data_IF_059527216415
#
_entry.id   IF_059527216415
#
_cell.length_a   1.000
_cell.length_b   1.000
_cell.length_c   1.000
_cell.angle_alpha   90.00
_cell.angle_beta   90.00
_cell.angle_gamma   90.00
#
_symmetry.space_group_name_H-M   'P 1'
#
loop_
_entity.id
_entity.type
_entity.pdbx_description
1 polymer ?
#
# COMPACT_ATOMS: atom_id res chain seq x y z
N UNK A 1 -21.31 -8.63 -8.74
CA UNK A 1 -20.06 -8.03 -8.68
C UNK A 1 -18.73 -9.27 -8.27
N UNK A 2 -18.37 -9.62 -9.38
CA UNK A 2 -16.97 -10.55 -8.83
C UNK A 2 -15.96 -10.01 -8.83
N UNK A 3 -15.19 -10.67 -7.75
CA UNK A 3 -13.42 -9.60 -7.40
C UNK A 3 -12.53 -10.85 -7.40
N UNK A 4 -11.64 -10.59 -7.94
CA UNK A 4 -10.06 -11.31 -7.73
C UNK A 4 -9.60 -10.14 -6.69
N UNK A 5 -9.25 -10.99 -5.43
CA UNK A 5 -7.89 -10.22 -4.42
C UNK A 5 -6.60 -10.72 -4.52
N UNK A 6 -5.92 -10.44 -5.06
CA UNK A 6 -4.79 -10.99 -5.74
C UNK A 6 -3.70 -10.09 -4.68
N UNK A 7 -2.92 -11.60 -3.95
CA UNK A 7 -2.52 -11.45 -2.62
C UNK A 7 -3.75 -11.45 -1.82
N UNK A 8 -4.28 -12.63 -0.83
CA UNK A 8 -4.72 -12.53 0.58
C UNK A 8 -3.64 -12.45 1.76
N UNK A 9 -2.74 -11.02 1.61
CA UNK A 9 -2.16 -10.91 2.70
C UNK A 9 -3.22 -9.98 3.78
N UNK A 10 -2.65 -9.38 4.82
CA UNK A 10 -3.07 -8.96 5.61
C UNK A 10 -4.48 -8.20 5.57
N UNK A 11 -3.68 -7.34 4.04
CA UNK A 11 -5.06 -6.40 4.17
C UNK A 11 -5.74 -6.40 2.61
N UNK A 12 -5.52 -7.48 2.25
CA UNK A 12 -6.15 -8.39 0.84
C UNK A 12 -7.24 -9.33 1.81
N UNK A 13 -6.78 -10.33 2.95
CA UNK A 13 -7.55 -10.73 3.62
C UNK A 13 -8.85 -10.13 4.08
N UNK A 14 -7.91 -8.95 4.65
CA UNK A 14 -9.07 -8.74 5.52
C UNK A 14 -10.93 -7.80 4.40
N UNK A 15 -10.06 -7.11 3.34
CA UNK A 15 -10.55 -6.43 2.81
C UNK A 15 -11.58 -7.51 1.83
N UNK A 16 -11.24 -9.09 1.31
CA UNK A 16 -11.72 -9.86 0.65
C UNK A 16 -12.83 -10.11 1.80
N UNK A 17 -12.68 -11.01 3.44
CA UNK A 17 -13.63 -11.26 3.86
C UNK A 17 -14.85 -9.95 4.09
N UNK A 18 -14.41 -9.30 3.97
CA UNK A 18 -15.43 -7.56 4.31
C UNK A 18 -16.44 -8.08 2.84
N UNK A 19 -15.91 -7.53 2.01
CA UNK A 19 -16.55 -7.95 0.54
C UNK A 19 -17.45 -9.21 0.45
N UNK A 20 -17.12 -10.15 0.58
CA UNK A 20 -17.45 -11.16 1.13
C UNK A 20 -18.87 -11.69 1.73
N UNK A 21 -18.52 -10.97 3.09
CA UNK A 21 -19.85 -10.45 4.29
C UNK A 21 -20.57 -9.36 4.04
N UNK A 22 -20.25 -8.44 2.53
CA UNK A 22 -21.16 -7.90 2.14
C UNK A 22 -21.63 -8.06 0.78
N UNK A 23 -21.84 -9.79 0.63
CA UNK A 23 -22.14 -10.47 -0.70
C UNK A 23 -22.12 -10.58 -1.96
N UNK A 24 -20.35 -9.92 -2.09
CA UNK A 24 -20.22 -9.84 -3.13
C UNK A 24 -19.30 -11.39 -3.62
N UNK A 25 -19.47 -11.81 -4.92
CA UNK A 25 -18.54 -13.17 -4.90
C UNK A 25 -16.59 -12.72 -5.24
N UNK A 26 -16.39 -13.21 -4.12
CA UNK A 26 -15.17 -12.81 -4.23
C UNK A 26 -14.23 -14.23 -3.78
N UNK A 27 -13.39 -14.20 -4.85
CA UNK A 27 -11.82 -14.86 -5.18
C UNK A 27 -10.50 -14.28 -4.36
N UNK A 28 -10.31 -15.18 -3.35
CA UNK A 28 -9.30 -15.10 -2.86
C UNK A 28 -7.68 -16.04 -3.55
N UNK A 29 -6.81 -15.03 -3.84
CA UNK A 29 -5.47 -15.47 -4.23
C UNK A 29 -4.12 -15.66 -3.45
N UNK A 30 -3.79 -17.09 -2.90
CA UNK A 30 -3.08 -16.79 -1.72
C UNK A 30 -2.43 -18.16 -1.87
N UNK A 31 -1.43 -18.36 -1.26
CA UNK A 31 -0.10 -19.77 -1.20
C UNK A 31 0.33 -20.22 0.10
N UNK A 32 0.26 -21.64 -0.04
CA UNK A 32 1.08 -21.93 1.36
C UNK A 32 0.29 -22.09 2.24
N UNK A 33 0.33 -22.32 3.49
CA UNK A 33 -0.44 -22.59 4.62
C UNK A 33 -1.06 -21.57 4.93
N UNK A 34 -1.19 -20.46 4.29
CA UNK A 34 -2.23 -19.75 4.59
C UNK A 34 -3.53 -20.05 3.47
N UNK A 35 -3.19 -20.37 2.47
CA UNK A 35 -4.69 -20.68 1.50
C UNK A 35 -4.82 -22.18 2.16
N UNK A 36 -4.10 -23.38 2.61
CA UNK A 36 -4.63 -24.50 2.88
C UNK A 36 -5.78 -24.15 4.21
N UNK A 37 -5.27 -22.90 4.90
CA UNK A 37 -6.18 -22.34 6.27
C UNK A 37 -7.37 -21.96 5.70
N UNK A 38 -7.20 -21.11 4.55
CA UNK A 38 -8.65 -20.59 4.08
C UNK A 38 -9.27 -21.38 3.49
N UNK A 39 -8.78 -22.21 2.78
CA UNK A 39 -9.63 -23.27 1.82
C UNK A 39 -10.65 -24.52 3.25
N UNK A 40 -10.06 -24.89 4.44
CA UNK A 40 -10.49 -25.62 5.45
C UNK A 40 -11.32 -24.74 5.74
N UNK A 41 -10.70 -23.51 6.53
CA UNK A 41 -11.87 -23.01 7.55
C UNK A 41 -12.52 -21.61 6.97
N UNK A 42 -11.97 -20.75 6.02
CA UNK A 42 -12.40 -20.08 5.76
C UNK A 42 -11.33 -18.52 5.94
N UNK A 43 -11.59 -17.10 6.04
CA UNK A 43 -10.67 -15.55 6.79
C UNK A 43 -11.22 -15.47 7.78
N UNK A 44 -10.67 -15.82 9.15
CA UNK A 44 -11.11 -15.52 10.15
C UNK A 44 -10.45 -14.12 10.80
N UNK A 45 -11.48 -13.04 10.66
CA UNK A 45 -11.48 -11.56 11.02
C UNK A 45 -11.06 -11.11 12.58
N UNK A 46 -10.35 -11.54 13.42
CA UNK A 46 -10.52 -10.82 14.63
C UNK A 46 -10.84 -9.45 15.43
N UNK A 47 -11.37 -8.49 15.48
CA UNK A 47 -11.53 -7.25 14.95
C UNK A 47 -12.33 -6.44 16.43
N UNK A 48 -11.84 -5.02 17.04
CA UNK A 48 -12.35 -4.78 18.00
C UNK A 48 -13.33 -4.13 17.92
N UNK A 49 -14.27 -4.37 16.19
CA UNK A 49 -15.48 -4.11 15.55
C UNK A 49 -16.35 -5.00 15.90
N UNK A 50 -15.84 -6.14 16.30
CA UNK A 50 -16.77 -7.48 16.21
C UNK A 50 -16.03 -8.73 15.81
N UNK A 51 -15.83 -9.90 15.80
CA UNK A 51 -15.01 -11.15 14.82
C UNK A 51 -16.13 -11.74 14.30
N UNK A 52 -15.24 -11.94 12.98
CA UNK A 52 -15.97 -12.69 12.17
C UNK A 52 -15.72 -13.74 11.24
N UNK A 53 -16.23 -14.66 10.19
CA UNK A 53 -15.01 -15.53 9.32
C UNK A 53 -16.21 -15.20 8.11
N UNK A 54 -15.50 -15.77 7.47
CA UNK A 54 -15.94 -15.86 5.94
C UNK A 54 -15.28 -16.73 4.63
N UNK A 55 -16.02 -17.15 4.09
CA UNK A 55 -15.91 -18.03 3.63
C UNK A 55 -15.68 -18.13 1.88
N UNK A 56 -15.08 -17.29 1.11
CA UNK A 56 -14.99 -16.98 -0.10
C UNK A 56 -14.10 -17.80 -0.85
N UNK A 57 -14.42 -18.18 -1.94
CA UNK A 57 -13.43 -19.40 -2.90
C UNK A 57 -11.86 -18.57 -2.67
N UNK A 58 -10.48 -19.39 -2.65
CA UNK A 58 -9.69 -19.60 -2.36
C UNK A 58 -8.46 -20.57 -3.41
N UNK A 59 -8.02 -20.06 -3.94
CA UNK A 59 -6.92 -20.52 -5.17
C UNK A 59 -5.28 -20.11 -5.14
N UNK A 60 -4.83 -20.63 -5.72
CA UNK A 60 -3.34 -20.00 -6.15
C UNK A 60 -3.23 -20.07 -7.60
N UNK A 61 -3.84 -20.86 -8.43
CA UNK A 61 -3.97 -20.37 -9.97
C UNK A 61 -5.17 -19.80 -9.93
N UNK A 62 -5.02 -18.81 -10.46
CA UNK A 62 -6.06 -17.47 -10.95
C UNK A 62 -6.88 -17.43 -12.49
N UNK A 63 -6.34 -18.98 -13.36
CA UNK A 63 -6.64 -19.28 -14.35
C UNK A 63 -8.21 -19.84 -13.71
N UNK A 64 -8.35 -20.75 -12.54
CA UNK A 64 -9.58 -21.07 -11.94
C UNK A 64 -10.87 -19.83 -11.66
N UNK A 65 -10.28 -18.73 -11.52
CA UNK A 65 -11.31 -17.34 -12.00
C UNK A 65 -11.85 -17.26 -12.88
N UNK A 66 -10.66 -16.78 -14.20
CA UNK A 66 -10.87 -16.18 -15.14
C UNK A 66 -11.27 -15.02 -15.00
N UNK A 67 -11.76 -13.82 -15.92
CA UNK A 67 -12.18 -12.56 -15.80
C UNK A 67 -12.98 -12.16 -14.72
N UNK A 68 -12.91 -10.86 -14.08
CA UNK A 68 -13.65 -10.09 -13.33
C UNK A 68 -13.69 -8.82 -13.11
N UNK A 69 -15.08 -8.49 -12.72
CA UNK A 69 -15.10 -6.97 -12.92
C UNK A 69 -14.36 -6.17 -11.90
N UNK A 70 -13.52 -6.62 -10.74
CA UNK A 70 -12.76 -5.82 -9.61
C UNK A 70 -11.48 -6.76 -9.82
N UNK A 71 -10.01 -6.70 -9.80
CA UNK A 71 -8.86 -7.33 -9.17
C UNK A 71 -8.38 -5.91 -8.22
N UNK A 72 -8.49 -6.67 -6.70
CA UNK A 72 -7.84 -5.61 -5.78
C UNK A 72 -5.92 -6.17 -5.33
N UNK A 73 -5.39 -5.16 -5.93
CA UNK A 73 -4.24 -5.70 -5.48
C UNK A 73 -3.67 -5.38 -3.77
N UNK A 74 -4.13 -6.72 -3.10
CA UNK A 74 -3.19 -6.80 -1.87
C UNK A 74 -1.99 -7.17 -1.69
N UNK A 75 -0.57 -7.02 -2.85
CA UNK A 75 0.38 -6.88 -2.75
C UNK A 75 1.11 -6.22 -2.65
N UNK A 76 2.61 -5.74 -2.10
CA UNK A 76 3.37 -4.92 -2.16
C UNK A 76 3.68 -4.25 -3.38
N UNK A 77 4.08 -3.16 -3.82
CA UNK A 77 4.02 -2.07 -4.79
C UNK A 77 5.29 -2.55 -5.40
N UNK A 78 6.24 -3.36 -4.52
CA UNK A 78 7.67 -3.94 -5.70
C UNK A 78 7.23 -5.14 -6.26
N UNK A 79 6.07 -5.88 -5.90
CA UNK A 79 5.84 -7.11 -6.88
C UNK A 79 4.76 -7.16 -7.77
N UNK A 80 4.41 -5.52 -8.52
CA UNK A 80 3.59 -5.11 -9.52
C UNK A 80 3.97 -5.78 -10.50
N UNK A 81 5.49 -5.43 -10.89
CA UNK A 81 5.74 -5.37 -12.25
C UNK A 81 5.57 -6.91 -12.59
N UNK A 82 5.79 -7.64 -11.82
CA UNK A 82 6.09 -9.68 -12.01
C UNK A 82 4.87 -9.99 -11.44
N UNK A 83 3.75 -9.01 -11.67
CA UNK A 83 2.43 -10.03 -11.02
C UNK A 83 1.74 -9.87 -12.56
N UNK A 84 2.33 -9.80 -13.46
CA UNK A 84 1.42 -10.29 -15.21
C UNK A 84 0.85 -11.45 -15.26
N UNK A 85 1.34 -12.85 -15.10
CA UNK A 85 1.43 -14.06 -15.19
C UNK A 85 -0.06 -14.69 -14.65
N UNK A 86 0.00 -13.73 -12.97
CA UNK A 86 -1.09 -13.70 -12.60
C UNK A 86 -2.24 -12.76 -12.16
N UNK A 87 -2.57 -12.13 -12.96
CA UNK A 87 -3.22 -10.90 -12.75
C UNK A 87 -3.81 -11.09 -14.41
N UNK A 88 -2.96 -11.34 -15.91
CA UNK A 88 -3.64 -11.57 -16.70
C UNK A 88 -4.84 -12.22 -17.32
N UNK A 89 -5.02 -13.69 -16.57
CA UNK A 89 -6.09 -14.29 -16.46
C UNK A 89 -7.20 -13.44 -15.75
N UNK A 90 -7.53 -12.76 -15.11
CA UNK A 90 -8.39 -12.35 -14.37
C UNK A 90 -8.82 -10.61 -14.67
N UNK A 91 -8.44 -10.18 -15.90
CA UNK A 91 -8.56 -9.40 -16.57
C UNK A 91 -9.52 -9.55 -17.77
N UNK A 92 -10.80 -9.17 -17.85
CA UNK A 92 -11.69 -8.96 -19.06
C UNK A 92 -11.38 -6.99 -19.47
N UNK A 93 -12.53 -6.81 -20.99
CA UNK A 93 -12.40 -5.94 -21.50
C UNK A 93 -12.40 -4.94 -20.16
N UNK A 94 -13.36 -4.71 -19.51
CA UNK A 94 -13.84 -3.49 -18.45
C UNK A 94 -13.49 -3.79 -17.11
N UNK A 95 -12.42 -5.20 -16.81
CA UNK A 95 -11.76 -5.56 -15.50
C UNK A 95 -11.34 -4.10 -14.82
N UNK A 96 -11.57 -3.50 -14.10
CA UNK A 96 -11.29 -2.62 -12.86
C UNK A 96 -10.01 -2.98 -12.10
N UNK A 97 -8.90 -2.30 -11.75
CA UNK A 97 -7.30 -2.77 -11.24
C UNK A 97 -7.28 -1.71 -9.78
N UNK A 98 -7.97 -2.06 -8.37
CA UNK A 98 -7.93 -1.56 -7.55
C UNK A 98 -6.35 -2.00 -6.56
N UNK A 99 -5.48 -0.61 -6.68
CA UNK A 99 -4.45 -0.93 -6.10
C UNK A 99 -4.11 -0.10 -4.59
N UNK A 100 -4.26 -1.36 -3.84
CA UNK A 100 -4.27 -1.05 -2.04
C UNK A 100 -2.69 -0.55 -1.90
N UNK A 101 -1.84 -0.14 -1.93
CA UNK A 101 -0.78 0.14 -1.79
C UNK A 101 -0.29 1.53 -1.01
N UNK A 102 0.81 1.49 -0.48
CA UNK A 102 1.28 2.65 0.65
C UNK A 102 1.57 3.53 -0.60
N UNK A 103 1.97 4.71 -0.51
CA UNK A 103 3.14 5.65 -1.18
C UNK A 103 2.49 6.03 -2.57
N UNK A 104 3.45 6.99 -3.54
CA UNK A 104 3.05 7.40 -5.16
C UNK A 104 2.26 5.72 -5.65
N UNK A 105 1.16 5.70 -6.00
CA UNK A 105 0.88 4.89 -6.93
C UNK A 105 1.87 5.48 -8.47
N UNK A 106 1.86 3.89 -9.52
CA UNK A 106 2.49 4.10 -10.82
C UNK A 106 2.02 4.92 -11.57
N UNK A 107 0.50 4.91 -11.73
CA UNK A 107 -0.34 5.52 -12.37
C UNK A 107 -0.57 7.54 -11.91
N UNK A 108 0.52 7.51 -11.30
CA UNK A 108 0.11 8.79 -10.49
C UNK A 108 -0.31 10.09 -11.20
N UNK A 109 0.94 10.19 -12.63
CA UNK A 109 0.68 10.76 -13.36
C UNK A 109 -0.08 10.70 -14.57
N UNK A 110 -1.07 9.74 -14.80
CA UNK A 110 -2.10 9.39 -15.83
C UNK A 110 -3.50 10.15 -15.58
N UNK A 111 -3.58 11.28 -16.79
CA UNK A 111 -4.79 11.92 -16.41
C UNK A 111 -4.74 13.24 -15.48
N UNK A 112 -3.25 13.90 -15.24
CA UNK A 112 -3.39 14.72 -14.48
C UNK A 112 -2.93 15.90 -15.06
N UNK A 113 -3.86 16.84 -15.14
CA UNK A 113 -3.80 17.61 -15.69
C UNK A 113 -2.57 18.71 -16.01
N UNK A 114 -1.90 19.12 -16.90
CA UNK A 114 -0.59 19.85 -16.70
C UNK A 114 0.67 19.13 -17.11
N UNK A 115 1.91 19.80 -16.59
CA UNK A 115 3.20 19.85 -17.55
C UNK A 115 3.53 18.25 -17.62
N UNK A 116 3.21 17.50 -15.89
CA UNK A 116 3.52 16.49 -15.68
C UNK A 116 2.82 14.68 -16.58
N UNK A 117 1.74 15.35 -17.05
CA UNK A 117 0.71 14.37 -17.09
C UNK A 117 1.16 13.25 -18.48
N UNK A 118 1.15 11.61 -18.03
CA UNK A 118 1.41 10.48 -18.52
C UNK A 118 3.16 10.45 -18.25
N UNK A 119 3.52 11.55 -17.65
CA UNK A 119 4.92 10.84 -17.23
C UNK A 119 5.29 9.63 -16.07
N UNK A 120 6.03 8.90 -16.89
CA UNK A 120 6.73 8.01 -15.37
C UNK A 120 7.12 8.31 -14.35
N UNK A 121 7.42 7.66 -13.28
CA UNK A 121 7.87 7.71 -12.09
C UNK A 121 8.72 6.32 -12.32
N UNK A 122 10.18 6.50 -11.80
CA UNK A 122 10.44 4.99 -12.42
C UNK A 122 10.94 4.48 -10.98
N UNK A 123 11.03 4.85 -9.82
CA UNK A 123 10.81 4.08 -8.25
C UNK A 123 9.54 3.47 -8.28
N UNK A 124 8.07 3.34 -9.41
CA UNK A 124 7.08 2.57 -8.90
C UNK A 124 6.77 1.83 -10.55
N UNK A 125 7.35 2.18 -11.22
CA UNK A 125 6.98 1.83 -12.84
C UNK A 125 8.73 1.88 -13.63
N UNK A 126 9.47 0.87 -13.23
CA UNK A 126 11.19 0.86 -13.64
C UNK A 126 11.08 0.05 -14.70
N UNK A 127 10.93 1.27 -16.04
CA UNK A 127 11.09 1.19 -17.12
C UNK A 127 9.80 0.85 -18.31
N UNK A 128 8.67 1.24 -17.56
CA UNK A 128 7.27 0.92 -17.44
C UNK A 128 7.08 -0.24 -17.44
N UNK A 129 7.77 -1.40 -16.32
CA UNK A 129 7.01 -2.73 -16.69
C UNK A 129 6.03 -2.94 -16.13
N UNK A 130 5.64 -1.45 -14.94
CA UNK A 130 4.58 -1.98 -14.14
C UNK A 130 3.36 -1.42 -14.56
N UNK A 131 3.25 -0.21 -15.80
CA UNK A 131 2.10 0.05 -16.87
C UNK A 131 1.90 -1.07 -17.86
N UNK A 132 3.01 -1.72 -18.35
CA UNK A 132 2.86 -2.99 -19.32
C UNK A 132 1.79 -4.10 -18.62
N UNK A 133 1.97 -4.32 -17.72
CA UNK A 133 1.24 -5.10 -16.70
C UNK A 133 0.01 -4.90 -16.49
N UNK A 134 -0.13 -3.71 -15.63
CA UNK A 134 -0.98 -3.02 -15.00
C UNK A 134 -1.42 -1.78 -15.72
N UNK A 135 -2.24 -1.61 -16.43
CA UNK A 135 -2.57 -0.51 -17.71
C UNK A 135 -3.27 0.71 -16.85
N UNK A 136 -2.79 1.63 -16.68
CA UNK A 136 -3.45 2.94 -15.99
C UNK A 136 -4.48 3.23 -16.25
N UNK A 137 -5.57 2.67 -17.39
CA UNK A 137 -6.76 3.41 -17.50
C UNK A 137 -7.55 2.15 -16.83
N UNK A 138 -6.84 1.22 -16.23
CA UNK A 138 -8.32 0.22 -15.69
C UNK A 138 -7.93 0.91 -14.16
N UNK A 139 -6.60 1.60 -13.88
CA UNK A 139 -6.85 1.70 -12.54
C UNK A 139 -8.04 2.77 -11.52
N UNK A 140 -7.91 1.91 -10.36
CA UNK A 140 -8.80 2.90 -9.45
C UNK A 140 -7.95 3.13 -8.21
N UNK A 141 -7.18 4.33 -7.54
CA UNK A 141 -6.75 4.44 -6.76
C UNK A 141 -7.44 3.90 -5.90
N UNK A 142 -6.35 3.87 -4.29
CA UNK A 142 -7.02 3.69 -3.08
C UNK A 142 -5.91 3.63 -2.07
N UNK A 143 -6.20 4.56 -1.16
CA UNK A 143 -5.30 4.86 -0.04
C UNK A 143 -5.83 4.07 1.18
N UNK A 144 -5.32 2.92 2.01
CA UNK A 144 -5.69 2.33 2.81
C UNK A 144 -5.55 2.77 3.96
N UNK A 145 -6.57 2.98 4.95
CA UNK A 145 -6.49 3.62 6.53
C UNK A 145 -6.06 2.09 7.46
N UNK A 146 -6.74 1.10 7.51
CA UNK A 146 -6.99 -0.37 8.59
C UNK A 146 -5.29 -0.55 8.43
N UNK A 147 -5.19 -1.03 10.15
CA UNK A 147 -4.04 -1.32 10.37
C UNK A 147 -4.53 -3.04 10.63
N UNK A 148 -3.70 -3.71 9.97
CA UNK A 148 -4.18 -5.54 9.68
C UNK A 148 -2.77 -6.17 9.80
N UNK A 149 -3.07 -7.45 10.85
CA UNK A 149 -1.25 -8.56 10.48
C UNK A 149 -1.89 -10.03 10.67
N UNK A 150 -1.36 -10.51 9.76
CA UNK A 150 -1.66 -12.34 9.86
C UNK A 150 -0.99 -12.68 11.26
N UNK A 151 -2.16 -12.95 12.03
CA UNK A 151 -2.14 -13.93 13.22
C UNK A 151 -1.20 -15.27 12.84
N UNK A 152 -2.22 -15.61 12.44
CA UNK A 152 -2.11 -17.52 11.89
C UNK A 152 -2.59 -17.26 10.61
N UNK A 153 -2.35 -18.63 10.17
CA UNK A 153 -2.56 -18.57 8.77
C UNK A 153 -4.02 -18.58 8.95
N UNK A 154 -4.65 -17.80 7.67
CA UNK A 154 -6.33 -17.70 7.65
C UNK A 154 -6.85 -16.80 8.73
N UNK A 155 -5.86 -16.41 9.51
CA UNK A 155 -6.55 -15.60 10.56
C UNK A 155 -5.89 -14.04 10.41
N UNK A 156 -6.44 -12.96 10.42
CA UNK A 156 -6.16 -11.50 10.46
C UNK A 156 -6.84 -11.16 11.78
N UNK A 157 -5.65 -10.83 12.15
CA UNK A 157 -6.17 -9.51 13.57
C UNK A 157 -6.22 -7.97 12.91
N UNK A 158 -7.38 -7.50 12.66
CA UNK A 158 -7.71 -6.10 12.46
C UNK A 158 -7.54 -5.19 13.62
N UNK A 159 -6.59 -4.69 13.84
CA UNK A 159 -5.99 -3.50 14.55
C UNK A 159 -6.66 -2.02 15.03
N UNK A 160 -6.88 -1.62 13.91
CA UNK A 160 -7.52 -0.43 14.05
C UNK A 160 -7.91 0.27 12.14
N UNK A 161 -9.05 0.91 11.93
CA UNK A 161 -8.75 1.42 10.96
C UNK A 161 -10.09 1.01 10.20
N UNK A 162 -11.21 1.74 9.13
CA UNK A 162 -12.22 0.56 8.40
C UNK A 162 -12.18 1.33 7.02
N UNK A 163 -11.25 2.90 6.42
CA UNK A 163 -11.47 3.59 5.44
C UNK A 163 -10.55 2.84 4.71
N UNK A 164 -11.00 2.93 3.44
CA UNK A 164 -10.91 3.11 2.02
C UNK A 164 -11.06 3.86 1.58
N UNK A 165 -9.83 4.84 1.04
CA UNK A 165 -10.29 6.09 0.25
C UNK A 165 -10.21 5.56 -1.42
N UNK A 166 -11.29 5.57 -2.37
CA UNK A 166 -10.93 4.97 -3.70
C UNK A 166 -11.08 6.66 -4.65
N UNK A 167 -10.81 6.12 -5.50
CA UNK A 167 -11.07 7.48 -6.48
C UNK A 167 -10.60 7.78 -7.89
N UNK A 168 -10.61 8.02 -9.26
CA UNK A 168 -10.14 7.71 -10.61
C UNK A 168 -9.00 8.99 -10.26
N UNK A 169 -8.03 8.23 -11.43
CA UNK A 169 -6.93 8.72 -11.91
C UNK A 169 -6.84 10.16 -12.78
N UNK A 170 -8.49 10.07 -13.00
CA UNK A 170 -8.66 11.44 -13.52
C UNK A 170 -9.23 12.10 -13.16
N UNK A 171 -9.67 11.96 -12.02
CA UNK A 171 -10.86 13.06 -10.87
C UNK A 171 -12.09 12.46 -10.90
N UNK A 172 -12.82 12.97 -10.20
CA UNK A 172 -14.64 12.78 -10.15
C UNK A 172 -15.06 11.71 -10.20
N UNK A 173 -16.16 11.41 -9.87
CA UNK A 173 -16.96 10.54 -9.09
C UNK A 173 -17.23 9.44 -10.80
N UNK A 174 -17.02 7.95 -10.84
CA UNK A 174 -17.33 7.28 -11.75
C UNK A 174 -18.26 6.02 -11.27
N UNK A 175 -19.13 5.72 -12.27
CA UNK A 175 -20.17 4.41 -11.99
C UNK A 175 -19.13 2.94 -11.34
N UNK A 176 -18.30 2.48 -11.39
CA UNK A 176 -17.13 1.64 -10.99
C UNK A 176 -16.24 2.22 -9.50
N UNK A 177 -16.03 3.52 -9.45
CA UNK A 177 -15.74 3.99 -8.02
C UNK A 177 -17.12 3.53 -7.02
N UNK A 178 -18.34 3.89 -7.71
CA UNK A 178 -19.77 4.49 -6.44
C UNK A 178 -20.12 2.43 -6.35
N UNK A 179 -19.82 1.85 -7.58
CA UNK A 179 -19.84 0.09 -6.90
C UNK A 179 -19.70 -0.69 -6.32
N UNK A 180 -18.22 -0.27 -6.24
CA UNK A 180 -17.22 -0.70 -5.35
C UNK A 180 -17.11 -0.59 -4.02
N UNK A 181 -17.28 0.99 -3.99
CA UNK A 181 -17.77 1.76 -2.73
C UNK A 181 -18.49 0.97 -1.91
N UNK A 182 -20.31 1.01 -2.59
CA UNK A 182 -21.06 0.21 -2.09
C UNK A 182 -21.11 -0.96 -1.68
N UNK A 183 -20.41 -1.56 -2.39
CA UNK A 183 -20.07 -3.35 -1.99
C UNK A 183 -18.94 -3.03 -0.94
N UNK A 184 -18.18 -2.35 -0.84
CA UNK A 184 -17.12 -2.24 0.49
C UNK A 184 -18.03 -1.86 1.73
N UNK A 185 -18.69 -0.64 1.24
CA UNK A 185 -19.67 -0.35 2.80
C UNK A 185 -20.64 -1.41 2.92
N UNK A 186 -21.34 -2.18 2.11
CA UNK A 186 -21.78 -3.54 2.79
C UNK A 186 -21.15 -4.59 3.75
N UNK A 187 -20.03 -4.65 2.97
CA UNK A 187 -19.13 -5.25 4.24
C UNK A 187 -18.46 -4.64 5.33
N UNK A 188 -18.90 -3.61 5.67
CA UNK A 188 -19.21 -2.52 6.78
C UNK A 188 -17.73 -1.95 7.20
N UNK A 189 -16.85 -1.71 5.80
CA UNK A 189 -15.41 -1.11 5.80
C UNK A 189 -16.33 0.67 5.46
N UNK A 190 -15.44 1.58 5.61
CA UNK A 190 -15.62 2.59 5.13
C UNK A 190 -14.93 3.02 3.66
N UNK A 191 -15.91 3.22 2.15
CA UNK A 191 -15.40 3.71 1.43
C UNK A 191 -15.45 4.87 0.52
N UNK A 192 -14.94 5.65 0.71
CA UNK A 192 -15.81 7.08 0.27
C UNK A 192 -15.32 7.07 -1.01
N UNK A 193 -15.89 7.79 -2.04
CA UNK A 193 -15.39 8.25 -3.22
C UNK A 193 -14.95 9.55 -3.18
N UNK A 194 -13.38 9.71 -3.50
CA UNK A 194 -12.72 11.15 -3.25
C UNK A 194 -12.76 11.87 -4.52
N UNK A 195 -13.25 12.46 -5.21
CA UNK A 195 -13.36 13.16 -6.42
C UNK A 195 -11.58 13.75 -6.62
N UNK A 196 -11.00 13.93 -5.68
CA UNK A 196 -9.45 14.10 -5.77
C UNK A 196 -8.37 13.59 -4.89
N UNK A 197 -8.62 12.13 -5.44
CA UNK A 197 -7.64 11.10 -4.50
C UNK A 197 -6.28 11.03 -4.45
N UNK A 198 -5.93 11.79 -5.24
CA UNK A 198 -4.06 12.51 -5.38
C UNK A 198 -3.75 13.10 -3.65
N UNK A 199 -4.72 14.10 -3.55
CA UNK A 199 -4.83 15.06 -1.81
C UNK A 199 -4.70 14.05 -0.55
N UNK A 200 -5.75 13.26 -1.00
CA UNK A 200 -5.86 12.18 0.00
C UNK A 200 -4.13 11.12 0.29
N UNK A 201 -3.83 10.88 -1.21
CA UNK A 201 -2.42 10.35 -0.68
C UNK A 201 -1.54 11.06 -0.51
N UNK A 202 -1.15 12.39 -0.81
CA UNK A 202 -0.18 13.01 -0.17
C UNK A 202 -0.96 13.32 1.57
N UNK A 203 -1.91 13.34 1.76
CA UNK A 203 -2.11 13.19 3.31
C UNK A 203 -1.54 11.99 3.99
N UNK A 204 -1.68 11.26 3.45
CA UNK A 204 -1.23 9.90 4.03
C UNK A 204 0.37 9.84 3.90
N UNK A 205 0.68 10.06 2.79
CA UNK A 205 2.21 10.03 2.77
C UNK A 205 3.34 10.84 3.32
N UNK A 206 2.89 11.88 3.28
CA UNK A 206 3.18 12.56 4.21
C UNK A 206 3.34 12.27 5.65
N UNK A 207 3.12 11.87 6.42
CA UNK A 207 3.60 11.14 7.41
C UNK A 207 4.10 10.12 7.32
N UNK A 208 3.73 8.95 5.93
CA UNK A 208 4.59 7.98 5.92
C UNK A 208 6.33 8.76 5.50
N UNK A 209 6.30 9.48 4.59
CA UNK A 209 7.96 9.67 4.60
C UNK A 209 8.73 10.48 5.66
N UNK A 210 7.70 10.87 6.20
CA UNK A 210 8.46 11.56 7.57
C UNK A 210 8.87 10.34 8.75
N UNK A 211 7.47 9.93 8.85
CA UNK A 211 7.76 8.74 10.22
C UNK A 211 8.70 7.31 9.51
N UNK A 212 8.15 7.00 8.60
CA UNK A 212 8.37 5.52 8.11
C UNK A 212 10.53 5.45 8.19
N UNK A 213 10.84 5.87 7.76
CA UNK A 213 12.06 5.66 7.62
C UNK A 213 13.06 6.37 8.51
N UNK A 214 12.66 7.67 9.60
CA UNK A 214 12.72 7.43 10.73
C UNK A 214 12.37 6.96 11.68
N UNK A 215 11.39 6.27 11.64
CA UNK A 215 11.31 4.91 12.99
C UNK A 215 12.12 3.92 12.27
N UNK A 216 12.05 3.03 11.08
CA UNK A 216 13.01 1.83 10.40
C UNK A 216 14.62 2.30 10.82
N UNK A 217 15.46 3.24 10.91
CA UNK A 217 16.78 3.51 11.28
C UNK A 217 16.89 3.96 12.72
N UNK A 218 16.00 3.95 13.52
CA UNK A 218 15.96 4.84 14.88
C UNK A 218 15.63 3.77 16.13
N UNK A 219 14.48 2.72 15.14
CA UNK A 219 13.74 1.87 15.69
C UNK A 219 12.70 2.30 16.83
N UNK A 220 12.86 3.73 17.01
CA UNK A 220 11.58 4.46 17.90
C UNK A 220 10.07 4.03 17.28
N UNK A 221 9.74 3.94 18.22
CA UNK A 221 7.96 4.08 18.14
C UNK A 221 7.34 5.57 17.29
N UNK A 222 6.20 6.07 16.91
CA UNK A 222 6.15 7.15 16.82
C UNK A 222 5.73 8.56 17.98
N UNK A 223 5.37 8.06 18.99
CA UNK A 223 5.33 8.66 19.97
C UNK A 223 7.23 9.38 20.44
N UNK A 224 7.87 8.49 20.60
CA UNK A 224 9.22 9.15 21.05
C UNK A 224 9.98 9.95 19.73
N UNK A 225 9.51 9.50 18.71
CA UNK A 225 9.79 10.64 17.63
C UNK A 225 9.39 11.93 18.16
N UNK A 226 8.42 12.00 17.77
CA UNK A 226 7.54 13.17 18.12
C UNK A 226 8.29 14.13 19.70
N UNK A 227 8.50 13.44 20.72
CA UNK A 227 8.68 13.92 22.07
C UNK A 227 10.20 14.20 21.82
N UNK A 228 10.87 13.60 20.88
CA UNK A 228 12.17 13.95 20.85
C UNK A 228 12.64 15.13 20.14
N UNK A 229 13.14 16.26 20.79
CA UNK A 229 12.97 17.51 20.02
C UNK A 229 13.43 17.70 18.54
N UNK A 230 15.03 16.87 18.78
CA UNK A 230 15.53 17.35 17.36
C UNK A 230 14.88 16.33 16.00
N UNK A 231 14.49 15.13 16.39
CA UNK A 231 13.56 14.48 15.67
C UNK A 231 12.05 14.54 15.36
N UNK A 232 11.43 15.59 16.44
CA UNK A 232 10.15 16.49 15.37
C UNK A 232 10.85 17.45 14.75
N UNK A 233 11.51 18.53 15.09
CA UNK A 233 12.06 19.02 14.01
C UNK A 233 12.46 18.10 12.25
N UNK A 234 13.59 17.12 12.70
CA UNK A 234 13.36 16.71 11.39
C UNK A 234 12.27 15.95 10.47
N UNK A 235 10.95 15.61 11.18
CA UNK A 235 9.64 15.08 11.00
C UNK A 235 9.02 15.90 10.56
N UNK A 236 9.01 17.19 10.74
CA UNK A 236 8.45 18.96 10.57
C UNK A 236 9.19 19.11 9.25
N UNK A 237 10.40 19.18 8.63
CA UNK A 237 11.04 19.29 7.88
C UNK A 237 10.86 18.44 6.77
N UNK A 238 10.68 17.05 6.77
CA UNK A 238 10.46 16.20 5.43
C UNK A 238 8.84 16.22 5.56
N UNK A 239 8.01 16.56 6.05
CA UNK A 239 6.63 17.20 5.94
C UNK A 239 6.58 18.20 4.84
N UNK A 240 7.40 19.31 5.70
CA UNK A 240 7.07 20.76 4.53
C UNK A 240 7.78 20.67 2.91
N UNK A 241 9.14 20.00 3.13
CA UNK A 241 9.40 19.15 1.79
C UNK A 241 8.23 18.25 1.02
N UNK A 242 7.81 17.74 1.64
CA UNK A 242 6.56 16.59 1.03
C UNK A 242 5.83 17.26 0.38
N UNK A 243 5.13 18.32 1.21
CA UNK A 243 4.04 19.42 0.83
C UNK A 243 4.51 20.89 -0.47
N UNK A 244 5.77 20.83 -0.17
CA UNK A 244 5.81 21.30 -1.79
C UNK A 244 6.25 20.71 -2.60
N UNK A 245 6.53 19.33 -2.80
CA UNK A 245 6.69 18.88 -3.55
C UNK A 245 5.42 18.74 -4.50
N UNK A 246 4.39 18.13 -3.34
CA UNK A 246 2.82 18.06 -3.83
C UNK A 246 2.17 19.14 -4.52
N UNK A 247 2.06 20.33 -3.69
CA UNK A 247 2.36 21.48 -4.46
C UNK A 247 2.45 22.00 -6.09
N UNK A 248 3.66 21.60 -6.33
CA UNK A 248 4.39 21.74 -7.59
C UNK A 248 3.85 20.71 -8.74
N UNK A 249 3.61 19.32 -8.15
CA UNK A 249 2.60 18.32 -9.13
C UNK A 249 1.28 18.40 -8.84
N UNK A 250 1.04 19.55 -8.34
CA UNK A 250 -0.54 19.68 -8.52
C UNK A 250 -1.35 19.79 -7.38
N UNK A 251 -0.69 19.42 -6.63
CA UNK A 251 -1.55 18.98 -5.35
C UNK A 251 -1.39 19.82 -4.33
N UNK A 252 -2.86 19.94 -3.59
CA UNK A 252 -2.88 20.94 -2.43
C UNK A 252 -3.76 20.67 -1.22
N UNK A 253 -3.01 19.47 -0.38
CA UNK A 253 -3.86 18.89 0.39
C UNK A 253 -4.41 19.67 1.75
N UNK A 254 -5.64 19.78 2.07
CA UNK A 254 -5.40 20.67 3.66
C UNK A 254 -5.62 19.95 4.68
N UNK A 255 -4.37 19.86 4.81
CA UNK A 255 -3.64 19.23 6.28
C UNK A 255 -2.97 20.29 6.74
N UNK A 256 -2.68 20.52 8.23
CA UNK A 256 -1.81 21.22 8.75
C UNK A 256 -0.65 20.23 9.64
N UNK A 257 0.53 20.36 9.32
CA UNK A 257 1.85 19.66 9.86
C UNK A 257 1.58 19.39 11.11
N UNK A 258 0.89 20.43 12.26
CA UNK A 258 0.92 20.40 13.39
C UNK A 258 -0.46 19.21 14.08
N UNK A 259 -1.24 19.05 13.18
CA UNK A 259 -2.03 18.86 13.26
C UNK A 259 -2.04 16.77 12.83
N UNK A 260 -0.89 16.74 12.19
CA UNK A 260 -0.58 15.32 12.02
C UNK A 260 0.66 15.04 13.14
N UNK A 261 1.33 15.79 13.40
CA UNK A 261 2.26 15.61 14.89
C UNK A 261 1.55 15.08 15.80
N UNK A 262 0.34 15.83 16.23
CA UNK A 262 -0.65 15.46 17.47
C UNK A 262 -1.23 13.88 17.17
N UNK A 263 -1.29 13.83 15.65
CA UNK A 263 -2.16 12.88 15.73
C UNK A 263 -1.11 11.30 16.07
N UNK A 264 0.16 11.15 15.52
CA UNK A 264 1.16 10.83 15.43
C UNK A 264 1.78 10.11 16.98
N UNK A 265 1.07 11.74 17.48
CA UNK A 265 1.45 11.41 19.56
C UNK A 265 0.45 10.74 19.75
N UNK A 266 -0.43 10.71 19.88
CA UNK A 266 -1.63 10.32 19.79
C UNK A 266 -1.78 8.97 20.18
N UNK A 267 -1.46 8.20 19.09
CA UNK A 267 -1.61 6.83 18.35
C UNK A 267 -0.45 6.36 19.50
N UNK A 268 0.78 7.21 20.51
CA UNK A 268 1.32 6.62 21.25
C UNK A 268 2.46 5.21 20.97
N UNK A 269 2.70 4.32 21.24
CA UNK A 269 3.84 3.63 21.32
C UNK A 269 3.79 2.46 20.17
N UNK A 270 3.22 3.13 19.04
CA UNK A 270 3.49 2.55 17.71
C UNK A 270 4.62 2.45 16.76
N UNK A 271 4.71 1.00 16.16
CA UNK A 271 6.05 1.34 15.48
C UNK A 271 5.05 1.32 14.05
N UNK A 272 5.71 2.05 13.26
CA UNK A 272 5.11 2.23 11.65
C UNK A 272 5.93 0.88 11.04
N UNK A 273 4.55 0.97 9.87
CA UNK A 273 4.86 -0.69 9.23
C UNK A 273 6.07 -0.85 8.48
N UNK A 274 7.30 0.11 8.31
CA UNK A 274 8.46 0.47 7.80
C UNK A 274 9.77 -0.53 8.73
N UNK A 275 8.88 -0.26 10.13
CA UNK A 275 9.94 -0.53 11.24
C UNK A 275 9.31 -2.24 11.48
N UNK A 276 7.99 -2.32 11.16
CA UNK A 276 7.53 -3.76 11.66
C UNK A 276 7.79 -4.74 10.33
N UNK A 277 7.94 -3.93 9.26
CA UNK A 277 8.84 -5.02 8.34
C UNK A 277 10.31 -5.56 8.27
N UNK A 278 10.74 -4.62 8.90
CA UNK A 278 12.30 -4.67 9.34
C UNK A 278 12.91 -5.41 10.27
N UNK A 279 11.65 -5.04 11.63
CA UNK A 279 11.52 -6.39 12.03
C UNK A 279 11.68 -7.72 12.26
N UNK A 280 10.71 -7.75 10.88
CA UNK A 280 10.19 -9.24 10.30
C UNK A 280 11.23 -9.56 9.23
N UNK A 281 12.59 -8.77 8.88
CA UNK A 281 13.48 -9.39 7.61
C UNK A 281 12.92 -9.77 6.23
N UNK A 282 11.68 -8.11 6.16
CA UNK A 282 11.03 -8.29 5.45
C UNK A 282 11.34 -7.25 4.36
N UNK A 283 11.22 -7.14 2.60
CA UNK A 283 11.29 -6.17 2.46
C UNK A 283 10.61 -4.45 2.62
N UNK A 284 11.33 -3.91 2.47
CA UNK A 284 10.85 -2.22 2.78
C UNK A 284 10.10 -1.76 1.89
N UNK A 285 9.22 -1.05 1.69
CA UNK A 285 8.36 -0.44 0.64
C UNK A 285 8.92 1.44 0.64
N UNK A 286 10.09 0.82 0.20
CA UNK A 286 10.88 2.46 0.61
C UNK A 286 10.94 2.89 -0.75
N UNK A 287 10.73 2.24 -2.77
CA UNK A 287 10.62 2.60 -4.01
C UNK A 287 9.04 3.79 -3.71
N UNK A 288 8.65 3.09 -3.06
CA UNK A 288 6.66 4.06 -3.26
C UNK A 288 6.84 4.88 -2.01
N UNK A 289 7.23 4.70 -1.06
CA UNK A 289 6.75 5.71 0.12
C UNK A 289 7.98 6.96 -0.05
N UNK A 290 9.23 6.79 -0.12
CA UNK A 290 10.18 7.47 0.11
C UNK A 290 11.28 8.00 -1.93
N UNK A 291 11.83 7.14 -2.31
CA UNK A 291 12.33 7.12 -3.53
C UNK A 291 11.46 7.65 -4.36
N UNK A 292 10.00 7.34 -4.80
CA UNK A 292 9.25 8.27 -5.95
C UNK A 292 9.17 9.47 -5.48
N UNK A 293 9.52 10.11 -4.33
CA UNK A 293 8.86 11.53 -3.33
C UNK A 293 10.24 12.18 -4.03
N UNK A 294 11.29 11.43 -4.01
CA UNK A 294 12.68 12.07 -4.26
C UNK A 294 12.63 12.16 -5.99
N UNK A 295 12.22 11.20 -6.45
CA UNK A 295 12.30 11.27 -7.74
C UNK A 295 11.31 12.32 -7.82
N UNK A 296 9.98 12.85 -7.64
CA UNK A 296 9.25 13.54 -7.88
C UNK A 296 9.92 15.11 -7.53
N UNK A 297 10.64 15.51 -6.26
CA UNK A 297 11.57 16.48 -6.33
C UNK A 297 12.25 16.82 -7.49
N UNK A 298 13.37 15.94 -8.31
CA UNK A 298 13.71 16.19 -9.04
C UNK A 298 13.06 16.76 -10.72
N UNK A 299 11.81 15.71 -10.66
CA UNK A 299 10.72 16.26 -11.73
C UNK A 299 10.15 17.78 -11.85
N UNK A 300 10.03 18.05 -10.34
CA UNK A 300 9.46 19.58 -9.82
C UNK A 300 10.09 20.73 -9.59
N UNK A 301 11.52 20.46 -10.02
CA UNK A 301 12.38 21.05 -9.65
C UNK A 301 12.36 21.62 -7.64
N UNK A 302 11.65 20.42 -7.05
CA UNK A 302 11.75 21.04 -5.62
C UNK A 302 13.47 21.02 -4.88
N UNK A 303 13.61 21.55 -3.82
CA UNK A 303 14.60 21.52 -2.96
C UNK A 303 14.30 19.88 -2.10
N UNK A 304 14.52 19.15 -1.89
CA UNK A 304 14.47 18.74 -1.10
C UNK A 304 15.88 17.66 -0.01
N UNK A 305 16.61 18.86 0.77
CA UNK A 305 17.57 17.86 1.34
C UNK A 305 17.24 17.24 2.54
N UNK A 306 16.62 17.55 3.12
CA UNK A 306 16.55 16.53 4.29
C UNK A 306 15.43 15.32 3.84
N UNK A 307 15.07 14.93 2.84
CA UNK A 307 13.86 14.04 2.56
C UNK A 307 14.91 13.19 1.75
N UNK A 308 16.12 13.78 0.78
CA UNK A 308 17.65 12.98 0.20
C UNK A 308 18.42 12.63 1.37
N UNK A 309 18.71 12.92 1.95
CA UNK A 309 19.77 12.74 3.42
C UNK A 309 19.00 11.44 3.86
N UNK A 310 17.40 11.43 4.40
CA UNK A 310 17.21 10.50 5.09
C UNK A 310 17.01 9.15 4.01
N UNK A 311 16.35 9.27 3.06
CA UNK A 311 16.84 8.61 1.61
C UNK A 311 18.00 7.87 1.79
N UNK A 312 19.21 8.62 1.34
CA UNK A 312 20.03 7.91 1.68
C UNK A 312 21.01 7.07 2.78
N UNK A 313 20.25 7.35 3.95
CA UNK A 313 20.21 6.37 4.79
C UNK A 313 19.51 5.12 4.93
N UNK A 314 18.00 5.55 4.53
CA UNK A 314 17.24 3.98 4.53
C UNK A 314 17.62 3.73 3.26
N UNK A 315 18.04 3.54 2.13
CA UNK A 315 18.44 2.98 0.90
C UNK A 315 19.30 1.97 1.48
N UNK A 316 20.82 2.78 1.92
CA UNK A 316 21.55 1.40 2.68
C UNK A 316 21.33 0.53 3.30
N UNK A 317 20.27 1.09 4.76
CA UNK A 317 19.45 -0.15 5.67
C UNK A 317 18.74 -0.92 4.64
N UNK A 318 17.37 -0.55 3.65
CA UNK A 318 17.45 -1.36 3.11
C UNK A 318 17.76 -2.42 2.27
N UNK A 319 18.64 -1.93 1.56
CA UNK A 319 19.90 -2.89 0.80
C UNK A 319 20.68 -3.96 1.94
N UNK A 320 20.90 -4.08 3.14
CA UNK A 320 21.30 -4.74 4.31
C UNK A 320 20.20 -5.75 4.12
N UNK A 321 18.77 -5.49 4.62
CA UNK A 321 18.18 -6.82 4.50
C UNK A 321 17.40 -7.42 3.56
N UNK A 322 17.78 -7.32 2.01
CA UNK A 322 17.52 -7.90 0.97
C UNK A 322 19.08 -8.49 0.71
N UNK A 323 20.18 -8.05 1.39
CA UNK A 323 21.47 -9.29 1.26
C UNK A 323 21.47 -10.18 1.99
N UNK A 324 20.66 -10.04 3.63
CA UNK A 324 20.92 -11.22 4.18
C UNK A 324 19.74 -12.20 3.84
N UNK A 325 18.76 -11.67 3.21
CA UNK A 325 17.61 -12.89 2.59
C UNK A 325 18.25 -13.71 1.55
N UNK A 326 19.28 -12.98 0.73
CA UNK A 326 20.20 -13.93 -0.45
C UNK A 326 21.24 -14.62 0.35
N UNK A 327 21.78 -14.29 1.28
CA UNK A 327 22.66 -15.27 1.82
C UNK A 327 21.66 -16.41 2.67
N UNK A 328 20.73 -16.51 3.02
CA UNK A 328 20.13 -17.55 3.66
C UNK A 328 19.44 -18.47 2.99
N UNK A 329 19.85 -17.78 1.87
CA UNK A 329 19.31 -19.39 0.78
C UNK A 329 20.49 -20.35 0.28
N UNK A 330 21.71 -20.30 0.42
CA UNK A 330 22.74 -20.72 0.17
C UNK A 330 23.69 -21.16 1.27
N UNK A 331 23.44 -22.86 1.98
CA UNK A 331 24.23 -23.62 2.35
C UNK A 331 23.26 -24.97 2.95
N UNK A 332 23.56 -25.96 1.61
CA UNK A 332 23.40 -27.77 2.65
C UNK A 332 25.29 -27.88 2.62
N UNK A 333 25.55 -28.33 3.83
CA UNK A 333 27.06 -28.36 4.35
C UNK A 333 27.30 -28.91 3.45
N UNK A 334 29.00 -28.86 3.32
CA UNK A 334 29.88 -29.59 3.38
C UNK A 334 30.72 -29.85 4.08
N UNK A 335 30.48 -31.00 5.25
CA UNK A 335 31.83 -31.30 5.83
C UNK A 335 32.54 -32.22 5.59
N UNK A 336 34.06 -31.28 5.33
CA UNK A 336 35.16 -32.63 5.26
C UNK A 336 35.72 -33.26 6.28
N UNK A 337 35.91 -34.41 5.52
CA UNK A 337 36.64 -35.50 6.68
C UNK A 337 37.52 -35.35 6.89
#
# INVERSE_FOLDING_TARGET
MRIAVLGAGAIGAYVGAALHRGGADVHLIARGEHLQAIRANGVRVNSPRGDFVAKPHATDDPKEIGPVDYVFLGLKAHSYATSGPLISPLLGDDTAVVAGQNGIPWWYFHKLAGPYEGRRIEAVDPGGATSEVLAPERAIGCVVYPATVIEAPGVIRHLEGTRFSIGEPGGGVSGRCSQLSEAMIAGGLKCPVEPNLRDDIWIKLMGNVAFNPISALTRATMVEICKHPPTRRLVTRLMEETLDIAARVGSTPDISIEKRLRGAEGVGHHKTSMLQDLEAGKQLELDAIVTAVVEMADISGAEAPHLRAVHAATDLLARGVTTAQGNGATEPGTVPA
#
